data_IF_757434498127
#
_entry.id   IF_757434498127
#
_cell.length_a   1.000
_cell.length_b   1.000
_cell.length_c   1.000
_cell.angle_alpha   90.00
_cell.angle_beta   90.00
_cell.angle_gamma   90.00
#
_symmetry.space_group_name_H-M   'P 1'
#
loop_
_entity.id
_entity.type
_entity.pdbx_description
1 polymer ?
#
# COMPACT_ATOMS: atom_id res chain seq x y z
N UNK A 1 -1.68 3.65 6.36
CA UNK A 1 -2.10 2.39 7.35
C UNK A 1 -1.55 2.56 8.95
N UNK A 2 -0.99 3.05 9.32
CA UNK A 2 -0.24 2.58 10.79
C UNK A 2 -1.30 3.72 11.49
N UNK A 3 -1.86 5.07 10.82
CA UNK A 3 -2.75 6.06 11.42
C UNK A 3 -4.46 5.66 11.94
N UNK A 4 -5.02 4.74 10.90
CA UNK A 4 -5.73 3.75 10.55
C UNK A 4 -6.27 2.90 11.29
N UNK A 5 -5.25 1.84 11.26
CA UNK A 5 -4.67 0.65 11.98
C UNK A 5 -3.86 0.47 12.84
N UNK A 6 -3.88 0.81 13.96
CA UNK A 6 -1.93 0.81 14.90
C UNK A 6 -0.97 -0.15 14.81
N UNK A 7 -0.03 0.22 14.47
CA UNK A 7 1.07 -0.93 14.03
C UNK A 7 0.92 -1.85 12.78
N UNK A 8 -0.28 -1.73 12.02
CA UNK A 8 -0.21 -2.53 10.81
C UNK A 8 1.06 -2.40 9.56
N UNK A 9 2.14 -1.15 9.95
CA UNK A 9 3.44 -1.90 9.02
C UNK A 9 4.26 -1.40 10.09
N UNK A 10 4.59 -1.80 10.63
CA UNK A 10 5.61 -1.78 11.68
C UNK A 10 7.17 -1.06 11.73
N UNK A 11 7.42 -1.29 10.92
CA UNK A 11 8.98 -1.22 10.07
C UNK A 11 8.54 -0.08 8.37
N UNK A 12 8.99 1.10 8.23
CA UNK A 12 9.04 1.87 7.23
C UNK A 12 10.62 2.36 6.99
N UNK A 13 10.96 1.59 5.36
CA UNK A 13 12.28 2.17 5.07
C UNK A 13 12.01 3.77 4.54
N UNK A 14 12.78 4.76 4.76
CA UNK A 14 13.36 5.79 4.70
C UNK A 14 14.05 6.44 4.15
N UNK A 15 14.86 5.28 3.77
CA UNK A 15 16.54 5.28 3.15
C UNK A 15 16.75 3.69 2.56
N UNK A 16 17.45 4.15 1.53
CA UNK A 16 18.07 2.22 0.99
C UNK A 16 17.77 2.55 -0.57
N UNK A 17 18.28 1.16 -1.13
CA UNK A 17 17.75 1.15 -2.86
C UNK A 17 16.53 0.65 -2.79
N UNK A 18 15.84 0.72 -3.77
CA UNK A 18 15.06 0.59 -4.43
C UNK A 18 13.76 -0.75 -4.32
N UNK A 19 14.82 -1.71 -3.57
CA UNK A 19 14.39 -2.83 -3.16
C UNK A 19 13.20 -2.80 -1.94
N UNK A 20 14.22 -2.02 -0.89
CA UNK A 20 13.54 -1.66 0.56
C UNK A 20 12.04 -0.88 0.16
N UNK A 21 12.27 -0.01 -1.01
CA UNK A 21 10.96 1.29 -0.61
C UNK A 21 10.04 0.01 -1.77
N UNK A 22 9.94 -0.31 -2.10
CA UNK A 22 9.27 -1.73 -3.03
C UNK A 22 8.77 -2.89 -1.32
N UNK A 23 9.43 -3.19 -0.37
CA UNK A 23 9.07 -3.70 0.31
C UNK A 23 8.03 -2.91 1.47
N UNK A 24 8.20 -1.72 1.74
CA UNK A 24 7.03 -0.51 2.09
C UNK A 24 5.42 -1.04 1.29
N UNK A 25 5.23 -0.59 -0.01
CA UNK A 25 4.16 -0.74 -0.32
C UNK A 25 3.79 -2.08 -0.44
N UNK A 26 4.39 -3.38 -0.42
CA UNK A 26 3.87 -4.80 -0.17
C UNK A 26 3.23 -4.53 1.96
N UNK A 27 4.13 -4.09 2.02
CA UNK A 27 3.39 -4.32 3.76
C UNK A 27 2.79 -3.71 3.71
N UNK A 28 2.47 -2.35 3.16
CA UNK A 28 0.70 -1.53 3.04
C UNK A 28 -0.15 -2.40 2.43
N UNK A 29 -0.13 -2.92 1.55
CA UNK A 29 -1.52 -3.89 0.89
C UNK A 29 -1.63 -4.83 1.59
N UNK A 30 -0.88 -5.42 2.66
CA UNK A 30 -1.07 -6.63 3.75
C UNK A 30 -1.76 -5.87 4.79
N UNK A 31 -1.68 -4.63 5.09
CA UNK A 31 -1.88 -3.99 5.95
C UNK A 31 -3.69 -3.61 5.66
N UNK A 32 -3.52 -2.64 4.14
CA UNK A 32 -5.15 -3.17 3.57
C UNK A 32 -5.79 -4.12 3.54
N UNK A 33 -5.18 -5.21 3.20
CA UNK A 33 -5.44 -5.97 2.93
C UNK A 33 -6.58 -6.70 4.77
N UNK A 34 -6.02 -6.87 5.57
CA UNK A 34 -6.65 -6.77 7.15
C UNK A 34 -7.43 -5.88 7.70
N UNK A 35 -7.41 -4.31 6.62
CA UNK A 35 -8.34 -3.32 7.17
C UNK A 35 -9.41 -3.48 6.78
N UNK A 36 -9.51 -4.48 5.85
CA UNK A 36 -10.96 -5.08 5.11
C UNK A 36 -11.13 -4.35 3.44
N UNK A 37 -10.10 -4.05 2.72
CA UNK A 37 -10.34 -3.63 1.31
C UNK A 37 -10.06 -5.00 0.53
N UNK A 38 -10.17 -5.34 -0.46
CA UNK A 38 -10.33 -6.53 -1.23
C UNK A 38 -9.69 -6.40 -2.32
N UNK A 39 -8.67 -7.32 -2.42
CA UNK A 39 -8.06 -7.74 -3.17
C UNK A 39 -7.84 -7.25 -4.65
N UNK A 40 -9.34 -7.15 -5.49
CA UNK A 40 -9.44 -6.28 -6.50
C UNK A 40 -9.42 -4.64 -6.86
N UNK A 41 -9.40 -4.14 -6.06
CA UNK A 41 -8.87 -2.94 -5.49
C UNK A 41 -7.41 -2.55 -4.50
N UNK A 42 -6.93 -3.79 -4.46
CA UNK A 42 -5.45 -3.51 -4.41
C UNK A 42 -4.88 -3.17 -5.50
N UNK A 43 -3.74 -2.50 -5.26
CA UNK A 43 -2.55 -2.01 -6.58
C UNK A 43 -1.52 -2.77 -6.28
N UNK A 44 -0.54 -3.27 -7.34
CA UNK A 44 0.44 -4.09 -7.48
C UNK A 44 1.89 -2.62 -6.95
N UNK A 45 2.91 -3.70 -6.73
CA UNK A 45 4.30 -2.72 -6.15
C UNK A 45 4.84 -2.10 -7.64
N UNK A 46 4.38 -2.59 -8.83
CA UNK A 46 5.27 -1.90 -10.05
C UNK A 46 3.83 -0.82 -10.11
N UNK A 47 2.90 -1.09 -9.82
CA UNK A 47 1.58 0.25 -10.54
C UNK A 47 1.80 1.64 -10.04
N UNK A 48 2.47 1.78 -8.83
CA UNK A 48 2.96 2.50 -7.92
C UNK A 48 4.81 2.92 -8.13
N UNK A 49 5.51 2.09 -7.82
CA UNK A 49 7.00 1.98 -8.24
C UNK A 49 7.65 2.56 -9.70
N UNK A 50 6.91 1.88 -10.50
CA UNK A 50 7.39 2.15 -11.64
C UNK A 50 6.51 2.86 -12.39
N UNK A 51 5.25 3.49 -11.76
CA UNK A 51 4.41 4.68 -12.38
C UNK A 51 3.56 3.74 -13.75
N UNK A 52 3.16 2.28 -13.27
CA UNK A 52 2.82 1.40 -14.73
C UNK A 52 1.34 2.17 -14.43
N UNK A 53 0.40 1.68 -13.19
CA UNK A 53 -0.76 2.69 -13.02
C UNK A 53 -1.23 3.11 -11.85
N UNK A 54 -0.88 4.28 -11.61
CA UNK A 54 -1.41 5.30 -10.88
C UNK A 54 -3.14 5.61 -10.73
N UNK A 55 -3.41 4.88 -11.58
CA UNK A 55 -5.26 5.22 -11.03
C UNK A 55 -5.83 4.36 -10.45
N UNK A 56 -5.32 3.02 -10.64
CA UNK A 56 -5.67 1.63 -9.66
C UNK A 56 -4.98 2.30 -8.29
N UNK A 57 -3.69 2.83 -8.19
CA UNK A 57 -3.27 3.58 -6.82
C UNK A 57 -4.57 4.01 -6.29
N UNK A 58 -4.61 5.26 -6.87
CA UNK A 58 -5.57 6.30 -6.43
C UNK A 58 -6.98 5.59 -5.77
N UNK A 59 -7.56 4.55 -6.91
CA UNK A 59 -8.84 3.82 -6.46
C UNK A 59 -8.49 3.02 -4.81
N UNK A 60 -7.40 2.56 -4.65
CA UNK A 60 -7.11 1.74 -3.61
C UNK A 60 -7.21 2.68 -2.41
N UNK A 61 -6.77 3.92 -2.36
CA UNK A 61 -6.73 4.64 -1.63
C UNK A 61 -8.17 5.60 -1.37
N UNK A 62 -8.70 5.51 -2.37
CA UNK A 62 -10.74 6.14 -3.09
C UNK A 62 -11.20 4.63 -1.59
N UNK A 63 -10.99 3.60 -1.88
CA UNK A 63 -11.69 2.59 -1.38
C UNK A 63 -11.62 2.39 0.43
N UNK A 64 -9.97 2.87 0.65
CA UNK A 64 -9.27 2.95 1.72
C UNK A 64 -10.47 3.86 2.99
N UNK A 65 -11.15 5.18 2.03
CA UNK A 65 -12.08 5.95 3.03
C UNK A 65 -12.89 5.51 3.01
N UNK A 66 -13.58 4.55 2.21
CA UNK A 66 -15.00 3.90 2.62
C UNK A 66 -15.05 3.00 3.89
N UNK A 67 -14.16 2.72 3.97
CA UNK A 67 -14.10 1.25 5.36
C UNK A 67 -13.40 2.12 7.10
#
# INVERSE_FOLDING_TARGET
MNKLSPNSVPKIHTTGGGFKLRENVSAFQNAARAYGVTDAYLFQTVDLFEKRDIAQVTLAINELGRQ
#
